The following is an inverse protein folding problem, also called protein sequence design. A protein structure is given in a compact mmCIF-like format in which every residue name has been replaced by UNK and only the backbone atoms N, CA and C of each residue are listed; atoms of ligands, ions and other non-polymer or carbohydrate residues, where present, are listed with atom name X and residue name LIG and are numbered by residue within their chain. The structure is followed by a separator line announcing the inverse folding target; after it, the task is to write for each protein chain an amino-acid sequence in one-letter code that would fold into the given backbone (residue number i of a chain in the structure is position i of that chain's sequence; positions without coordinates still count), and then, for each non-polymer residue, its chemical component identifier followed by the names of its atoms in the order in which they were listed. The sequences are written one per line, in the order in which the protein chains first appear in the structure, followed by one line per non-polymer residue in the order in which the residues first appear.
data_IF_331793903871
#
_entry.id   IF_331793903871
#
_cell.length_a   1.000
_cell.length_b   1.000
_cell.length_c   1.000
_cell.angle_alpha   90.00
_cell.angle_beta   90.00
_cell.angle_gamma   90.00
#
_symmetry.space_group_name_H-M   'P 1'
#
loop_
_entity.id
_entity.type
_entity.pdbx_description
1 polymer ?
#
# COMPACT_ATOMS: atom_id res chain seq x y z
N UNK A 1 14.45 -28.14 11.84
CA UNK A 1 13.64 -27.32 12.90
C UNK A 1 13.87 -26.07 12.76
N UNK A 2 14.85 -25.51 13.09
CA UNK A 2 14.84 -24.10 13.32
C UNK A 2 14.70 -23.58 12.16
N UNK A 3 15.36 -23.83 10.99
CA UNK A 3 14.85 -22.93 9.42
C UNK A 3 13.89 -23.11 9.19
N UNK A 4 12.80 -23.91 9.51
CA UNK A 4 11.17 -23.44 9.10
C UNK A 4 10.42 -22.93 10.34
N UNK A 5 10.82 -22.77 11.49
CA UNK A 5 10.12 -21.86 12.31
C UNK A 5 10.82 -20.01 11.93
N UNK A 6 11.35 -20.08 11.72
CA UNK A 6 11.98 -18.72 10.42
C UNK A 6 11.60 -18.65 9.73
N UNK A 7 11.27 -19.36 8.48
CA UNK A 7 10.28 -19.27 7.19
C UNK A 7 9.67 -18.73 7.91
N UNK A 8 8.44 -19.58 8.73
CA UNK A 8 7.15 -19.72 9.05
C UNK A 8 6.96 -18.09 9.80
N UNK A 9 7.73 -17.88 10.72
CA UNK A 9 7.81 -16.46 10.97
C UNK A 9 8.16 -15.39 10.22
N UNK A 10 8.88 -15.39 8.99
CA UNK A 10 8.92 -14.56 7.90
C UNK A 10 7.89 -14.38 7.33
N UNK A 11 7.21 -15.96 6.84
CA UNK A 11 5.91 -15.77 6.31
C UNK A 11 5.03 -14.90 7.50
N UNK A 12 4.95 -14.98 8.43
CA UNK A 12 3.70 -14.56 9.11
C UNK A 12 4.04 -12.74 9.27
N UNK A 13 4.97 -12.26 9.26
CA UNK A 13 5.67 -11.24 9.31
C UNK A 13 5.26 -10.48 8.14
N UNK A 14 5.31 -10.81 6.98
CA UNK A 14 4.53 -10.66 5.24
C UNK A 14 3.22 -10.04 5.47
N UNK A 15 2.67 -11.44 6.33
CA UNK A 15 1.31 -11.90 5.84
C UNK A 15 0.21 -10.11 6.68
N UNK A 16 0.85 -10.54 8.11
CA UNK A 16 0.83 -9.30 9.12
C UNK A 16 1.35 -7.53 8.63
N UNK A 17 2.38 -7.98 7.77
CA UNK A 17 2.14 -6.25 6.84
C UNK A 17 1.29 -5.74 5.57
N UNK A 18 0.66 -7.07 5.03
CA UNK A 18 0.07 -6.64 4.07
C UNK A 18 -1.48 -6.31 5.14
N UNK A 19 -1.78 -6.12 6.03
CA UNK A 19 -2.91 -5.91 6.57
C UNK A 19 -3.30 -4.96 6.34
N UNK A 20 -4.40 -3.87 6.21
CA UNK A 20 -4.55 -2.27 6.50
C UNK A 20 -4.30 -2.24 8.16
N UNK A 21 -3.84 -1.02 8.53
CA UNK A 21 -4.09 -0.39 9.67
C UNK A 21 -3.13 -0.88 10.54
N UNK A 22 -1.79 -2.12 10.20
CA UNK A 22 -0.57 -2.40 10.55
C UNK A 22 0.17 -1.18 11.04
N UNK A 23 0.90 -1.27 12.50
CA UNK A 23 1.97 -0.34 12.28
C UNK A 23 3.29 -1.03 11.98
N UNK A 24 3.58 -1.58 10.41
CA UNK A 24 4.79 -1.61 10.16
C UNK A 24 5.81 -1.28 9.64
N UNK A 25 6.01 -0.12 10.45
CA UNK A 25 7.28 0.83 10.35
C UNK A 25 7.82 0.19 11.90
N UNK A 26 6.80 0.43 12.40
CA UNK A 26 8.15 0.12 14.23
C UNK A 26 7.94 -0.98 14.35
N UNK A 27 7.43 -2.09 14.09
CA UNK A 27 8.12 -3.27 13.72
C UNK A 27 8.93 -3.78 13.18
N UNK A 28 9.26 -3.07 11.56
CA UNK A 28 10.51 -2.93 10.39
C UNK A 28 11.78 -2.47 11.60
N UNK A 29 11.39 -0.93 12.23
CA UNK A 29 12.57 -0.59 12.91
C UNK A 29 13.12 -1.25 13.88
N UNK A 30 11.86 -1.84 14.98
CA UNK A 30 12.59 -2.84 15.84
C UNK A 30 13.13 -4.01 15.60
N UNK A 31 13.33 -5.05 14.40
CA UNK A 31 13.58 -5.42 13.47
C UNK A 31 14.91 -5.22 12.99
N UNK A 32 15.24 -4.01 12.72
CA UNK A 32 16.44 -3.58 12.05
C UNK A 32 17.34 -3.62 13.28
N UNK A 33 16.86 -2.56 14.28
CA UNK A 33 17.46 -2.64 15.04
C UNK A 33 18.36 -3.81 16.41
N UNK A 34 17.55 -4.94 15.96
CA UNK A 34 17.57 -5.97 17.02
C UNK A 34 18.51 -7.09 15.99
N UNK A 35 18.21 -6.86 14.76
CA UNK A 35 19.28 -7.92 13.90
C UNK A 35 20.32 -7.08 13.11
N UNK A 36 20.96 -6.04 13.17
CA UNK A 36 21.64 -4.91 12.06
C UNK A 36 21.39 -4.74 10.83
N UNK A 37 22.44 -4.58 10.24
CA UNK A 37 22.25 -4.89 8.43
C UNK A 37 21.26 -5.81 8.05
N UNK A 38 21.80 -7.14 8.41
CA UNK A 38 20.59 -7.98 8.06
C UNK A 38 19.65 -8.29 8.12
N UNK A 39 19.36 -7.60 8.95
CA UNK A 39 17.46 -7.14 9.52
C UNK A 39 17.04 -5.73 8.77
N UNK A 40 17.73 -5.21 8.29
CA UNK A 40 17.27 -4.18 6.86
C UNK A 40 17.33 -4.61 5.88
N UNK A 41 18.17 -5.46 5.36
CA UNK A 41 17.88 -6.44 3.91
C UNK A 41 16.25 -7.35 4.25
N UNK A 42 16.29 -8.03 5.17
CA UNK A 42 15.05 -8.78 5.78
C UNK A 42 14.02 -7.99 5.03
N UNK A 43 13.95 -7.01 6.29
CA UNK A 43 12.89 -6.22 6.51
C UNK A 43 12.37 -5.58 4.97
N UNK A 44 13.22 -4.46 4.01
CA UNK A 44 12.86 -4.99 3.00
C UNK A 44 12.36 -5.11 1.48
N UNK A 45 13.23 -6.64 1.86
CA UNK A 45 12.57 -7.67 0.95
C UNK A 45 10.79 -7.86 1.62
N UNK A 46 10.55 -8.31 3.07
CA UNK A 46 9.52 -8.34 3.38
C UNK A 46 8.21 -7.61 2.66
N UNK A 47 9.12 -6.09 3.00
CA UNK A 47 8.26 -5.06 3.00
C UNK A 47 7.82 -4.82 1.60
N UNK A 48 8.28 -5.41 0.62
CA UNK A 48 8.06 -5.37 -1.16
C UNK A 48 7.05 -6.12 -1.36
N UNK A 49 7.30 -7.34 -0.49
CA UNK A 49 6.64 -8.70 -0.76
C UNK A 49 4.97 -8.40 -0.62
N UNK A 50 4.77 -7.80 1.17
CA UNK A 50 3.54 -7.61 1.69
C UNK A 50 2.78 -6.53 1.38
N UNK A 51 3.73 -5.28 0.59
CA UNK A 51 2.84 -4.50 -0.21
C UNK A 51 2.45 -4.48 -1.70
N UNK A 52 3.30 -5.77 -2.16
CA UNK A 52 3.10 -6.33 -3.69
C UNK A 52 1.41 -7.15 -3.63
N UNK A 53 1.64 -8.00 -2.66
CA UNK A 53 0.59 -9.03 -2.30
C UNK A 53 -0.58 -8.27 -1.56
N UNK A 54 -0.57 -6.78 -0.51
CA UNK A 54 -1.43 -6.29 -0.35
C UNK A 54 -2.08 -5.74 -2.30
N UNK A 55 -1.44 -5.04 -2.71
CA UNK A 55 -1.98 -4.47 -3.81
C UNK A 55 -2.75 -5.49 -5.14
N UNK A 56 -1.77 -6.91 -5.51
CA UNK A 56 -2.79 -7.62 -6.28
C UNK A 56 -4.04 -8.05 -5.35
N UNK A 57 -4.09 -8.44 -4.57
CA UNK A 57 -5.47 -9.02 -3.83
C UNK A 57 -6.30 -7.36 -3.87
N UNK A 58 -6.18 -6.52 -4.04
CA UNK A 58 -6.67 -5.10 -3.94
C UNK A 58 -7.23 -5.26 -5.48
N UNK A 59 -6.45 -5.13 -6.42
CA UNK A 59 -6.68 -5.33 -7.77
C UNK A 59 -7.26 -6.67 -8.05
N UNK A 60 -7.58 -8.06 -7.23
CA UNK A 60 -8.54 -8.88 -7.81
C UNK A 60 -9.70 -9.07 -7.32
N UNK A 61 -10.27 -7.82 -5.92
CA UNK A 61 -11.17 -7.66 -5.70
C UNK A 61 -12.00 -7.07 -6.55
N UNK A 62 -12.60 -7.86 -6.87
CA UNK A 62 -14.02 -7.01 -7.37
C UNK A 62 -14.89 -5.48 -7.09
N UNK A 63 -15.16 -4.83 -7.93
CA UNK A 63 -15.56 -3.68 -7.57
C UNK A 63 -16.71 -3.77 -6.70
N UNK A 64 -17.74 -5.11 -6.69
CA UNK A 64 -18.82 -5.86 -5.73
C UNK A 64 -18.93 -5.71 -4.31
N UNK A 65 -17.60 -6.12 -4.15
CA UNK A 65 -16.71 -6.60 -2.95
C UNK A 65 -16.90 -4.97 -2.25
N UNK A 66 -16.06 -4.75 -3.00
CA UNK A 66 -16.10 -3.23 -2.36
C UNK A 66 -17.25 -2.32 -2.50
N UNK A 67 -17.94 -2.83 -2.99
CA UNK A 67 -19.62 -1.81 -2.78
C UNK A 67 -20.17 -2.08 -1.59
N UNK A 68 -19.76 -3.43 -1.54
CA UNK A 68 -20.53 -4.40 0.08
C UNK A 68 -19.93 -3.67 1.31
N UNK A 69 -18.63 -3.68 0.84
CA UNK A 69 -17.79 -3.35 2.36
C UNK A 69 -18.08 -1.70 2.66
N UNK A 70 -17.84 -1.10 1.95
CA UNK A 70 -18.31 0.39 2.24
C UNK A 70 -19.69 0.60 2.20
N UNK A 71 -20.45 -0.07 1.76
CA UNK A 71 -21.67 -0.17 2.35
C UNK A 71 -22.38 -0.42 3.69
N UNK A 72 -21.81 -1.80 3.87
CA UNK A 72 -21.75 -2.27 5.37
C UNK A 72 -20.97 -1.38 6.59
N UNK A 73 -20.11 -0.51 5.99
CA UNK A 73 -19.18 0.36 7.14
C UNK A 73 -19.97 2.09 6.82
N UNK A 74 -20.94 1.75 6.53
CA UNK A 74 -22.25 2.62 6.52
C UNK A 74 -21.51 4.18 5.75
N UNK A 75 -20.95 3.86 4.93
CA UNK A 75 -20.03 4.87 3.72
C UNK A 75 -20.70 4.77 2.94
N UNK A 76 -22.20 5.46 2.42
CA UNK A 76 -23.04 5.27 1.73
C UNK A 76 -22.36 6.21 0.78
N UNK A 77 -21.88 7.25 0.72
CA UNK A 77 -21.14 7.94 -0.19
C UNK A 77 -20.13 7.42 -1.43
N UNK A 78 -19.55 7.13 -0.53
CA UNK A 78 -18.27 5.98 -1.17
C UNK A 78 -18.31 4.41 -1.62
N UNK A 79 -19.81 4.05 -1.34
CA UNK A 79 -20.47 2.75 -2.18
C UNK A 79 -21.01 3.52 -3.26
N UNK A 80 -21.84 4.51 -3.44
CA UNK A 80 -22.55 4.72 -4.92
C UNK A 80 -20.82 5.82 -5.51
N UNK A 81 -20.09 5.80 -5.53
CA UNK A 81 -18.74 6.52 -6.17
C UNK A 81 -18.40 5.28 -6.69
N UNK A 82 -18.24 4.12 -5.83
CA UNK A 82 -17.82 2.96 -6.78
C UNK A 82 -18.23 1.82 -7.53
N UNK A 83 -20.09 2.23 -7.52
CA UNK A 83 -20.77 1.87 -8.27
C UNK A 83 -21.34 2.89 -9.69
N UNK A 84 -20.56 3.84 -9.72
CA UNK A 84 -20.44 4.97 -11.00
C UNK A 84 -19.57 4.45 -11.65
N UNK A 85 -18.85 4.12 -11.18
CA UNK A 85 -17.35 4.11 -12.03
C UNK A 85 -17.29 2.47 -12.72
N UNK A 86 -18.00 1.70 -11.85
CA UNK A 86 -18.12 0.04 -12.14
C UNK A 86 -18.09 -0.08 -14.34
N UNK A 87 -18.84 0.40 -14.43
CA UNK A 87 -19.40 0.62 -15.94
C UNK A 87 -17.90 1.38 -16.94
N UNK A 88 -17.16 2.54 -15.80
CA UNK A 88 -16.64 3.29 -16.90
C UNK A 88 -15.36 2.51 -17.74
N UNK A 89 -14.73 3.32 -18.85
CA UNK A 89 -13.46 2.79 -19.21
C UNK A 89 -12.90 3.40 -18.48
N UNK A 90 -11.14 3.51 -18.55
CA UNK A 90 -9.86 4.61 -17.55
C UNK A 90 -10.25 6.09 -17.93
N UNK A 91 -10.39 6.55 -19.16
CA UNK A 91 -10.35 7.62 -19.47
C UNK A 91 -11.56 8.52 -18.78
N UNK A 92 -13.03 7.92 -19.01
CA UNK A 92 -14.06 8.19 -18.20
C UNK A 92 -14.02 8.04 -16.57
N UNK A 93 -13.52 7.36 -16.56
CA UNK A 93 -13.10 7.27 -14.74
C UNK A 93 -12.33 8.69 -14.37
N UNK A 94 -11.16 9.12 -15.14
CA UNK A 94 -10.38 9.91 -14.66
C UNK A 94 -11.36 11.52 -14.70
N UNK A 95 -12.18 11.57 -16.18
CA UNK A 95 -12.92 12.51 -16.25
C UNK A 95 -13.87 12.69 -14.98
N UNK A 96 -14.64 11.81 -14.90
CA UNK A 96 -15.60 11.84 -13.95
C UNK A 96 -14.88 11.69 -12.39
N UNK A 97 -13.69 11.38 -11.88
CA UNK A 97 -13.31 12.05 -10.52
C UNK A 97 -12.89 13.07 -10.64
N UNK A 98 -12.10 13.84 -12.10
CA UNK A 98 -11.75 15.40 -12.24
C UNK A 98 -12.95 16.22 -11.65
N UNK A 99 -14.00 15.71 -12.15
CA UNK A 99 -15.22 16.80 -12.19
C UNK A 99 -15.97 16.68 -10.59
N UNK A 100 -16.05 15.69 -9.82
CA UNK A 100 -16.03 15.15 -8.06
C UNK A 100 -15.21 15.97 -7.39
N UNK A 101 -13.81 16.20 -7.93
CA UNK A 101 -12.97 16.21 -6.71
C UNK A 101 -12.62 17.79 -6.79
N UNK A 102 -12.53 18.24 -5.31
CA UNK A 102 -12.07 19.25 -4.98
C UNK A 102 -10.77 20.07 -5.92
N UNK A 103 -11.49 21.36 -6.63
CA UNK A 103 -10.47 22.19 -7.52
C UNK A 103 -8.54 22.24 -6.98
N UNK A 104 -8.29 21.93 -5.50
CA UNK A 104 -7.19 22.37 -4.85
C UNK A 104 -6.09 20.81 -4.87
N UNK A 105 -7.38 19.37 -4.91
CA UNK A 105 -6.66 18.11 -4.75
C UNK A 105 -7.01 17.11 -5.81
N UNK A 106 -7.58 17.73 -6.87
CA UNK A 106 -7.54 16.97 -8.15
C UNK A 106 -5.95 17.05 -8.85
N UNK A 107 -5.34 18.24 -8.87
CA UNK A 107 -4.26 18.12 -9.70
C UNK A 107 -3.18 17.47 -9.09
N UNK A 108 -3.20 17.66 -7.82
CA UNK A 108 -1.84 16.87 -7.30
C UNK A 108 -2.35 15.32 -6.91
N UNK A 109 -3.28 14.55 -6.59
CA UNK A 109 -3.44 13.35 -6.84
C UNK A 109 -3.55 12.43 -8.20
N UNK A 110 -4.47 13.26 -9.17
CA UNK A 110 -4.58 12.80 -10.49
C UNK A 110 -3.37 13.22 -11.03
N UNK A 111 -2.46 13.94 -11.12
CA UNK A 111 -1.67 14.31 -12.32
C UNK A 111 -0.15 14.04 -11.68
N UNK A 112 0.02 14.07 -10.46
CA UNK A 112 1.10 13.68 -9.01
C UNK A 112 0.99 12.58 -8.47
N UNK A 113 -0.21 11.40 -9.16
CA UNK A 113 -0.10 9.94 -8.88
C UNK A 113 0.84 9.22 -8.16
N UNK A 114 2.34 9.00 -8.34
CA UNK A 114 2.83 8.22 -7.90
C UNK A 114 3.22 8.56 -6.86
N UNK A 115 3.56 10.26 -6.70
CA UNK A 115 4.48 11.22 -5.89
C UNK A 115 3.67 10.89 -4.71
N UNK A 116 1.95 11.20 -4.92
CA UNK A 116 1.10 11.06 -3.78
C UNK A 116 1.16 9.34 -2.96
N UNK A 117 1.01 8.60 -3.93
CA UNK A 117 1.33 7.04 -3.32
C UNK A 117 2.74 7.23 -2.29
N UNK A 118 4.38 7.46 -3.01
CA UNK A 118 4.91 7.72 -2.37
C UNK A 118 5.09 8.39 -1.11
N UNK A 119 4.95 9.62 -1.05
CA UNK A 119 4.49 10.39 -0.06
C UNK A 119 2.93 9.35 1.13
N UNK A 120 2.31 9.18 0.95
CA UNK A 120 1.37 8.13 1.68
C UNK A 120 1.67 7.56 2.34
N UNK A 121 2.82 6.39 1.53
CA UNK A 121 3.30 5.39 2.14
C UNK A 121 4.77 6.05 3.30
N UNK A 122 5.26 7.06 3.13
CA UNK A 122 6.39 7.53 4.08
C UNK A 122 5.86 8.87 5.16
N UNK A 123 4.48 9.13 5.02
CA UNK A 123 3.93 9.87 5.97
C UNK A 123 3.89 8.94 7.68
N UNK A 124 4.84 9.89 8.58
CA UNK A 124 4.58 9.56 10.04
C UNK A 124 2.94 9.40 10.37
N UNK A 125 2.62 8.09 10.85
CA UNK A 125 1.52 7.78 10.86
C UNK A 125 0.24 7.09 10.01
N UNK A 126 1.10 6.90 8.64
CA UNK A 126 0.65 6.44 7.51
C UNK A 126 -0.48 4.95 7.99
N UNK A 127 0.02 4.76 9.71
CA UNK A 127 -1.66 3.44 10.09
C UNK A 127 -2.35 3.89 9.93
N UNK A 128 -2.57 5.84 10.23
CA UNK A 128 -4.05 6.07 10.99
C UNK A 128 -4.86 6.22 9.56
N UNK A 129 -3.92 6.32 8.50
CA UNK A 129 -5.13 6.14 6.75
C UNK A 129 -4.96 5.06 6.39
N UNK A 130 -4.57 3.87 7.21
CA UNK A 130 -4.80 2.29 6.45
C UNK A 130 -2.95 1.78 6.53
N UNK A 131 -2.01 2.38 6.47
CA UNK A 131 -0.52 1.97 6.32
C UNK A 131 -0.14 1.71 5.28
N UNK A 132 1.14 0.63 4.94
CA UNK A 132 1.72 0.59 4.01
C UNK A 132 0.67 -0.40 3.18
N UNK A 133 0.19 -1.27 3.30
CA UNK A 133 -0.90 -2.45 3.40
C UNK A 133 -2.33 -2.04 3.11
N UNK A 134 -2.84 -1.06 3.62
CA UNK A 134 -4.27 -0.41 3.20
C UNK A 134 -3.94 0.45 1.94
N UNK A 135 -2.95 1.15 2.30
CA UNK A 135 -2.81 2.14 0.68
C UNK A 135 -2.65 1.50 -0.65
N UNK A 136 -1.15 0.31 -0.01
CA UNK A 136 -1.53 -1.07 -1.42
C UNK A 136 -2.52 -1.45 -2.17
N UNK A 137 -3.16 -1.91 -0.98
CA UNK A 137 -4.83 -2.16 -1.05
C UNK A 137 -5.65 -1.50 -2.20
N UNK A 138 -5.74 -0.21 -1.46
CA UNK A 138 -6.67 0.85 -2.46
C UNK A 138 -5.81 1.53 -3.78
N UNK A 139 -4.64 1.33 -4.29
CA UNK A 139 -3.92 1.67 -4.75
C UNK A 139 -4.35 0.62 -5.96
N UNK A 140 -4.31 -0.75 -5.58
CA UNK A 140 -4.48 -1.89 -6.42
C UNK A 140 -5.81 -1.86 -6.49
N UNK A 141 -6.84 -1.72 -5.74
CA UNK A 141 -8.87 -1.32 -6.01
C UNK A 141 -9.01 -0.68 -7.20
N UNK A 142 -7.96 0.56 -7.49
CA UNK A 142 -8.25 1.43 -8.08
C UNK A 142 -8.06 0.94 -9.66
N UNK A 143 -7.09 -0.25 -9.78
CA UNK A 143 -6.77 -0.43 -11.22
C UNK A 143 -5.83 0.51 -12.27
N UNK A 144 -5.48 1.26 -11.67
CA UNK A 144 -5.70 2.64 -12.43
C UNK A 144 -3.80 2.27 -12.45
N UNK A 145 -3.20 2.39 -11.83
CA UNK A 145 -1.56 1.84 -11.37
C UNK A 145 -1.44 0.54 -12.46
N UNK A 146 -0.49 0.47 -13.26
CA UNK A 146 0.09 -1.07 -13.39
C UNK A 146 1.04 -1.92 -12.39
N UNK A 147 0.69 -3.29 -12.50
CA UNK A 147 1.77 -3.32 -11.34
C UNK A 147 2.97 -3.43 -11.50
N UNK A 148 3.70 -3.44 -12.61
CA UNK A 148 5.18 -3.06 -12.78
C UNK A 148 5.40 -1.52 -12.13
N UNK A 149 4.70 -0.75 -12.48
CA UNK A 149 5.33 0.74 -12.13
C UNK A 149 5.23 1.04 -10.91
N UNK A 150 4.22 0.27 -9.79
CA UNK A 150 3.81 -0.22 -8.52
C UNK A 150 4.80 -0.41 -7.84
N UNK A 151 5.56 -1.86 -8.19
CA UNK A 151 6.46 -2.52 -7.78
C UNK A 151 7.88 -1.55 -7.57
N UNK A 152 8.00 -0.94 -8.99
CA UNK A 152 9.06 -0.04 -9.33
C UNK A 152 8.89 1.52 -8.14
N UNK A 153 7.77 1.66 -8.02
CA UNK A 153 7.74 2.92 -7.22
C UNK A 153 7.56 2.37 -5.54
N UNK A 154 7.38 1.42 -5.24
CA UNK A 154 7.83 0.78 -4.20
C UNK A 154 9.18 0.73 -3.50
N UNK A 155 9.62 -0.47 -4.72
CA UNK A 155 10.87 0.07 -4.29
C UNK A 155 12.08 1.05 -4.18
N UNK A 156 11.75 2.12 -4.86
CA UNK A 156 12.30 3.46 -4.48
C UNK A 156 12.04 4.14 -3.60
N UNK A 157 10.43 3.81 -3.39
CA UNK A 157 9.95 4.39 -1.95
C UNK A 157 10.40 3.77 -0.41
N UNK A 158 10.68 2.50 -0.61
CA UNK A 158 11.04 2.23 0.48
C UNK A 158 11.94 2.60 0.89
N UNK A 159 13.02 2.26 0.15
CA UNK A 159 14.80 2.21 -0.08
C UNK A 159 15.50 3.01 1.18
N UNK A 160 15.11 3.78 1.61
CA UNK A 160 15.46 5.01 1.92
C UNK A 160 15.92 4.50 3.80
N UNK A 161 15.28 3.93 4.24
CA UNK A 161 15.41 3.70 5.58
C UNK A 161 16.15 2.54 5.60
N UNK A 162 15.75 1.40 5.30
CA UNK A 162 16.64 0.00 5.33
C UNK A 162 17.71 0.06 4.55
N UNK A 163 17.97 1.13 3.47
CA UNK A 163 19.35 1.39 2.78
C UNK A 163 20.25 2.52 4.45
N UNK A 164 19.72 3.14 4.70
CA UNK A 164 20.60 3.93 6.27
C UNK A 164 21.19 2.55 6.76
N UNK A 165 20.28 2.09 7.24
CA UNK A 165 20.34 0.90 8.26
C UNK A 165 21.05 -0.35 7.92
N UNK A 166 21.82 -0.24 6.71
CA UNK A 166 22.08 -1.46 5.77
C UNK A 166 23.59 -0.90 5.97
N UNK A 167 23.65 0.35 5.63
CA UNK A 167 24.81 1.25 5.57
C UNK A 167 25.85 1.22 6.47
N UNK A 168 24.83 2.10 7.64
CA UNK A 168 25.01 2.49 8.87
C UNK A 168 24.79 1.84 9.89
N UNK A 169 23.83 0.75 10.38
CA UNK A 169 23.18 0.25 11.04
C UNK A 169 24.48 -1.18 11.34
N UNK A 170 25.50 -1.12 11.82
CA UNK A 170 26.43 -1.83 12.15
C UNK A 170 26.64 -2.02 14.15
#
# INVERSE_FOLDING_TARGET
MLNSIVLGAIFLYILLMAIPFMPAIEIGLALMLMLGSKGALLVYLCTLAALSISFIVGRTIPPRLVYRLLKWLHLDKASTLVQQLEPLNQQERLKFLNDKMPAKAAPLLLNYRYLAIAAALNLPGNALIGGGGGISLVVGMSKIVPFHAFILLLAIAIAPVPLWFYLFGG
#
